data_IF_596615393083
#
_entry.id   IF_596615393083
#
_cell.length_a   1.000
_cell.length_b   1.000
_cell.length_c   1.000
_cell.angle_alpha   90.00
_cell.angle_beta   90.00
_cell.angle_gamma   90.00
#
_symmetry.space_group_name_H-M   'P 1'
#
loop_
_entity.id
_entity.type
_entity.pdbx_description
1 polymer ?
#
# COMPACT_ATOMS: atom_id res chain seq x y z
N UNK A 1 12.85 0.85 -5.53
CA UNK A 1 13.45 -0.37 -4.62
C UNK A 1 12.35 -0.68 -3.37
N UNK A 2 12.61 -1.99 -2.81
CA UNK A 2 11.39 -2.91 -2.14
C UNK A 2 10.81 -2.37 -1.13
N UNK A 3 12.50 -2.14 -0.16
CA UNK A 3 12.54 -1.46 1.34
C UNK A 3 12.27 -0.23 0.83
N UNK A 4 13.76 0.57 1.46
CA UNK A 4 13.92 1.85 1.06
C UNK A 4 15.25 2.05 1.29
N UNK A 5 15.78 3.38 1.99
CA UNK A 5 17.46 3.55 1.97
C UNK A 5 17.90 2.92 3.12
N UNK A 6 19.33 3.13 2.80
CA UNK A 6 20.30 2.00 3.55
C UNK A 6 21.22 3.37 4.43
N UNK A 7 21.53 3.30 6.00
CA UNK A 7 22.76 3.97 5.81
C UNK A 7 23.97 3.91 5.32
N UNK A 8 24.22 3.25 4.76
CA UNK A 8 25.49 2.61 3.81
C UNK A 8 25.56 3.21 2.46
N UNK A 9 24.13 3.61 1.71
CA UNK A 9 23.71 4.04 0.60
C UNK A 9 24.30 5.15 0.67
N UNK A 10 25.55 5.58 -0.08
CA UNK A 10 26.18 6.78 -0.15
C UNK A 10 25.74 7.34 -1.59
N UNK A 11 25.80 6.21 -2.55
CA UNK A 11 25.85 6.29 -4.25
C UNK A 11 25.00 5.10 -4.85
N UNK A 12 24.82 5.36 -6.09
CA UNK A 12 24.10 4.38 -7.09
C UNK A 12 24.83 3.12 -7.07
N UNK A 13 26.11 3.64 -7.78
CA UNK A 13 27.50 2.83 -7.97
C UNK A 13 27.15 1.89 -6.66
N UNK A 14 26.53 1.70 -5.53
CA UNK A 14 27.20 0.99 -4.54
C UNK A 14 26.50 -0.43 -4.70
N UNK A 15 25.08 0.10 -5.02
CA UNK A 15 23.68 -0.89 -5.98
C UNK A 15 24.06 -1.43 -7.21
N UNK A 16 24.95 -0.91 -8.55
CA UNK A 16 25.57 -1.37 -9.45
C UNK A 16 26.49 -2.53 -9.09
N UNK A 17 27.56 -2.68 -8.13
CA UNK A 17 28.72 -3.38 -8.02
C UNK A 17 28.24 -4.42 -6.87
N UNK A 18 26.93 -4.70 -6.50
CA UNK A 18 26.27 -6.16 -5.86
C UNK A 18 26.31 -6.97 -6.18
N UNK A 19 27.35 -7.83 -6.54
CA UNK A 19 27.43 -9.46 -6.75
C UNK A 19 26.73 -10.37 -6.97
N UNK A 20 26.43 -10.85 -8.41
CA UNK A 20 25.51 -11.91 -7.77
C UNK A 20 25.44 -12.92 -8.87
N UNK A 21 25.14 -13.96 -8.63
CA UNK A 21 23.63 -14.48 -7.58
C UNK A 21 24.29 -14.46 -6.18
N UNK A 22 23.65 -13.73 -5.30
CA UNK A 22 23.74 -13.97 -3.74
C UNK A 22 22.20 -13.89 -3.08
N UNK A 23 22.76 -14.41 -1.81
CA UNK A 23 21.52 -14.43 -0.73
C UNK A 23 20.99 -13.05 0.24
N UNK A 24 20.46 -13.27 0.28
CA UNK A 24 20.30 -11.61 1.14
C UNK A 24 20.42 -11.35 2.37
N UNK A 25 21.52 -10.54 3.12
CA UNK A 25 21.91 -10.53 4.29
C UNK A 25 21.74 -10.51 5.47
N UNK A 26 22.01 -10.73 6.56
CA UNK A 26 20.95 -10.67 8.20
C UNK A 26 21.06 -8.93 8.23
N UNK A 27 21.92 -8.26 7.49
CA UNK A 27 22.25 -6.83 7.83
C UNK A 27 23.54 -6.14 6.63
N UNK A 28 23.45 -4.69 6.75
CA UNK A 28 24.34 -4.12 5.43
C UNK A 28 23.14 -3.72 4.26
N UNK A 29 24.11 -2.98 3.45
CA UNK A 29 23.04 -2.35 2.13
C UNK A 29 21.78 -3.52 1.59
N UNK A 30 22.39 -4.71 1.04
CA UNK A 30 21.33 -4.80 0.58
C UNK A 30 19.91 -5.67 1.24
N UNK A 31 20.31 -5.84 2.48
CA UNK A 31 19.22 -6.12 3.72
C UNK A 31 18.43 -4.82 3.83
N UNK A 32 19.07 -3.90 3.52
CA UNK A 32 18.38 -2.83 3.86
C UNK A 32 17.56 -2.02 2.85
N UNK A 33 17.98 -2.08 1.38
CA UNK A 33 17.38 -1.94 0.11
C UNK A 33 16.12 -2.86 0.40
N UNK A 34 15.54 -3.72 0.81
CA UNK A 34 14.52 -4.46 1.03
C UNK A 34 13.74 -4.48 2.03
N UNK A 35 14.78 -4.27 3.46
CA UNK A 35 13.57 -4.30 4.51
C UNK A 35 13.73 -2.93 5.37
N UNK A 36 13.93 -1.72 4.79
CA UNK A 36 13.85 -0.95 5.91
C UNK A 36 12.70 0.08 5.85
N UNK A 37 12.31 0.95 6.57
CA UNK A 37 10.54 1.50 6.32
C UNK A 37 11.05 3.03 6.24
N UNK A 38 10.11 3.98 5.79
CA UNK A 38 10.20 5.12 6.10
C UNK A 38 9.42 5.29 7.57
N UNK A 39 9.48 6.40 8.82
CA UNK A 39 9.04 6.79 9.92
C UNK A 39 8.58 8.17 9.63
N UNK A 40 7.57 8.41 10.06
CA UNK A 40 7.28 9.88 10.56
C UNK A 40 7.79 10.16 11.90
N UNK A 41 7.87 9.43 12.64
CA UNK A 41 8.32 9.55 14.34
C UNK A 41 9.85 9.68 14.23
N UNK A 42 11.11 9.37 13.32
CA UNK A 42 12.24 9.30 13.67
C UNK A 42 12.85 10.67 12.72
N UNK A 43 13.67 11.13 13.32
CA UNK A 43 14.73 11.91 12.36
C UNK A 43 15.75 11.44 12.26
N UNK A 44 15.95 11.48 11.00
CA UNK A 44 17.67 10.88 10.76
C UNK A 44 17.17 8.73 10.43
N UNK A 45 18.03 8.43 11.63
CA UNK A 45 18.08 6.70 11.33
C UNK A 45 17.41 6.49 12.79
N UNK A 46 16.58 5.55 12.49
CA UNK A 46 15.89 4.65 13.86
C UNK A 46 15.91 3.12 13.77
N UNK A 47 15.76 2.48 14.70
CA UNK A 47 15.57 0.58 14.76
C UNK A 47 13.97 0.59 14.58
N UNK A 48 14.31 -0.31 13.63
CA UNK A 48 13.05 -0.88 12.96
C UNK A 48 12.36 -1.85 13.93
N UNK A 49 11.03 -1.93 14.04
CA UNK A 49 10.21 -2.80 14.91
C UNK A 49 9.71 -4.31 14.08
N UNK A 50 10.29 -4.23 13.20
CA UNK A 50 10.47 -5.80 12.82
C UNK A 50 11.65 -6.26 12.91
N UNK A 51 12.29 -5.72 14.02
CA UNK A 51 13.06 -6.63 14.23
C UNK A 51 14.62 -6.69 12.95
N UNK A 52 14.78 -6.04 11.88
CA UNK A 52 15.33 -6.34 10.83
C UNK A 52 15.97 -4.26 10.11
N UNK A 53 16.84 -4.22 9.55
CA UNK A 53 17.05 -3.16 9.00
C UNK A 53 16.66 -1.93 10.23
N UNK A 54 16.73 -0.95 9.08
CA UNK A 54 16.62 0.55 9.90
C UNK A 54 14.90 1.39 9.50
N UNK A 55 14.62 2.37 10.53
CA UNK A 55 13.32 2.81 9.95
C UNK A 55 14.44 4.36 9.73
N UNK A 56 13.39 5.03 8.91
CA UNK A 56 14.12 6.40 8.12
C UNK A 56 13.52 7.85 8.11
N UNK A 57 14.06 8.91 8.40
CA UNK A 57 12.65 10.12 9.11
C UNK A 57 12.65 10.49 6.93
N UNK A 58 12.01 11.61 7.29
CA UNK A 58 11.79 12.63 6.22
C UNK A 58 13.06 13.29 5.25
N UNK A 59 13.61 13.44 6.98
CA UNK A 59 15.28 14.29 6.68
C UNK A 59 16.20 13.38 5.33
N UNK A 60 16.07 12.10 5.67
CA UNK A 60 16.91 11.15 4.85
C UNK A 60 16.20 10.85 3.35
N UNK A 61 14.71 11.46 3.38
CA UNK A 61 14.58 11.14 2.05
C UNK A 61 15.07 12.41 0.90
N UNK A 62 15.09 13.34 1.78
CA UNK A 62 15.35 15.10 0.53
C UNK A 62 16.37 14.77 1.15
N UNK A 63 17.76 14.78 2.16
CA UNK A 63 18.98 14.47 1.76
C UNK A 63 19.30 13.41 0.59
N UNK A 64 18.99 12.61 0.44
CA UNK A 64 19.46 11.43 -0.27
C UNK A 64 18.63 11.49 -1.87
N UNK A 65 17.93 12.37 -2.25
CA UNK A 65 17.49 12.66 -3.50
C UNK A 65 18.05 14.06 -3.92
N UNK A 66 18.34 14.57 -3.29
CA UNK A 66 19.10 16.02 -3.40
C UNK A 66 21.07 15.19 -3.88
N UNK A 67 21.16 14.66 -3.24
CA UNK A 67 22.51 14.02 -3.56
C UNK A 67 22.77 13.53 -4.44
N UNK A 68 21.32 12.85 -4.93
CA UNK A 68 21.64 11.90 -6.22
C UNK A 68 20.86 12.47 -7.89
N UNK A 69 20.26 13.31 -7.14
CA UNK A 69 19.47 14.32 -8.37
C UNK A 69 18.36 13.60 -8.51
N UNK A 70 17.25 13.21 -8.04
CA UNK A 70 16.18 12.67 -7.82
C UNK A 70 15.04 13.24 -7.18
N UNK A 71 14.46 13.52 -7.87
CA UNK A 71 12.79 13.71 -7.54
C UNK A 71 11.90 12.74 -6.75
N UNK A 72 12.07 11.59 -6.74
CA UNK A 72 11.22 10.59 -6.13
C UNK A 72 11.87 9.14 -6.04
N UNK A 73 11.37 8.60 -4.56
CA UNK A 73 11.60 7.14 -4.49
C UNK A 73 10.64 6.75 -4.23
N UNK A 74 9.78 5.35 -5.01
CA UNK A 74 8.97 4.46 -5.24
C UNK A 74 9.44 3.26 -4.63
N UNK A 75 8.73 2.77 -3.81
CA UNK A 75 8.74 1.60 -3.03
C UNK A 75 7.38 0.90 -2.59
N UNK A 76 7.84 -0.44 -1.91
CA UNK A 76 6.65 -1.07 -1.82
C UNK A 76 6.53 -1.92 0.02
N UNK A 77 6.51 -2.92 0.50
CA UNK A 77 6.75 -3.31 1.63
C UNK A 77 5.22 -3.02 2.80
N UNK A 78 5.39 -2.23 2.76
CA UNK A 78 4.22 -1.41 3.54
C UNK A 78 2.70 -1.81 3.36
N UNK A 79 1.77 -2.39 3.44
CA UNK A 79 0.37 -2.66 2.78
C UNK A 79 -0.19 -1.03 3.26
N UNK A 80 -0.58 -0.23 3.04
CA UNK A 80 -1.15 1.17 2.97
C UNK A 80 -3.07 1.14 2.06
N UNK A 81 -3.56 1.61 3.12
CA UNK A 81 -5.20 1.68 2.80
C UNK A 81 -5.74 1.92 1.80
N UNK A 82 -5.26 2.85 0.88
CA UNK A 82 -5.34 2.99 -0.51
C UNK A 82 -4.93 2.73 -1.68
N UNK A 83 -3.58 1.60 -1.24
CA UNK A 83 -2.58 0.56 -1.96
C UNK A 83 -1.79 1.94 -2.57
N UNK A 84 -1.75 2.80 -2.22
CA UNK A 84 -0.19 3.85 -2.14
C UNK A 84 -0.28 5.05 -0.90
N UNK A 85 0.49 5.30 -1.13
CA UNK A 85 0.28 6.76 0.27
C UNK A 85 2.06 6.87 0.00
N UNK A 86 2.26 8.82 -0.12
CA UNK A 86 2.66 9.76 -0.13
C UNK A 86 3.40 9.85 1.54
N UNK A 87 5.19 9.99 1.48
CA UNK A 87 5.67 10.20 2.32
C UNK A 87 6.55 11.85 2.26
N UNK A 88 7.12 12.29 3.23
CA UNK A 88 8.36 13.41 2.84
C UNK A 88 7.75 14.34 1.88
N UNK A 89 7.01 14.66 1.94
CA UNK A 89 6.17 15.59 0.84
C UNK A 89 6.05 15.48 -0.39
N UNK A 90 5.81 14.35 -0.59
CA UNK A 90 5.64 13.39 -1.65
C UNK A 90 6.59 13.13 -2.85
N UNK A 91 8.11 13.05 -1.71
CA UNK A 91 9.34 12.93 -2.09
C UNK A 91 9.51 11.35 -2.30
N UNK A 92 8.70 10.70 -1.17
CA UNK A 92 8.57 8.98 -1.65
C UNK A 92 6.96 8.82 -1.60
N UNK A 93 6.86 7.56 -2.02
CA UNK A 93 5.94 6.66 -2.04
C UNK A 93 5.92 5.74 -1.85
N UNK A 94 5.15 4.90 -1.39
CA UNK A 94 4.28 3.44 -1.30
C UNK A 94 3.81 2.86 -2.22
N UNK A 95 3.79 1.78 -2.64
CA UNK A 95 2.79 1.44 -3.47
C UNK A 95 3.17 0.04 -3.23
N UNK A 96 1.36 -0.88 -2.41
CA UNK A 96 0.81 -1.69 -2.67
C UNK A 96 -0.31 -2.88 -3.27
N UNK A 97 0.29 -3.53 -3.94
CA UNK A 97 -0.71 -4.18 -5.23
C UNK A 97 -1.36 -5.54 -4.81
N UNK A 98 -1.61 -6.04 -3.51
CA UNK A 98 -2.14 -6.81 -2.77
C UNK A 98 -3.27 -6.33 -2.10
N UNK A 99 -4.13 -6.19 -3.29
CA UNK A 99 -5.83 -5.22 -1.77
C UNK A 99 -6.09 -6.96 -1.13
N UNK A 100 -7.34 -6.33 -0.13
CA UNK A 100 -7.11 -7.51 1.00
C UNK A 100 -6.04 -8.20 1.68
N UNK A 101 -5.27 -7.60 2.07
CA UNK A 101 -4.07 -8.48 1.86
C UNK A 101 -4.38 -9.73 3.64
N UNK A 102 -3.73 -10.71 2.93
CA UNK A 102 -4.10 -11.61 4.12
C UNK A 102 -5.04 -11.87 4.38
N UNK A 103 -6.21 -11.44 3.82
CA UNK A 103 -8.02 -11.48 3.82
C UNK A 103 -8.63 -10.95 5.41
N UNK A 104 -6.96 -10.25 6.05
CA UNK A 104 -7.36 -9.49 7.38
C UNK A 104 -7.19 -7.77 7.59
N UNK A 105 -6.73 -7.27 6.33
CA UNK A 105 -7.16 -5.96 5.75
C UNK A 105 -7.98 -5.89 5.03
N UNK A 106 -8.33 -4.19 4.82
CA UNK A 106 -9.52 -4.14 3.95
C UNK A 106 -8.99 -3.46 2.76
N UNK A 107 -7.32 -3.22 2.53
CA UNK A 107 -6.98 -2.26 1.84
C UNK A 107 -7.07 -2.65 0.29
N UNK A 108 -7.16 -1.53 -0.16
CA UNK A 108 -7.26 -1.73 -2.24
C UNK A 108 -5.46 -1.66 -2.18
N UNK A 109 -5.63 -2.43 -3.61
CA UNK A 109 -4.21 -2.29 -4.33
C UNK A 109 -3.69 -1.39 -5.37
N UNK A 110 -3.18 -0.96 -5.28
CA UNK A 110 -2.65 0.28 -6.16
C UNK A 110 -1.49 0.06 -7.28
N UNK A 111 -1.44 0.82 -8.77
CA UNK A 111 -0.37 0.83 -9.65
C UNK A 111 -0.54 1.87 -9.96
N UNK A 112 1.15 2.52 -10.23
CA UNK A 112 1.62 4.26 -10.50
C UNK A 112 1.71 3.55 -11.97
N UNK A 113 1.39 4.82 -12.44
CA UNK A 113 1.78 4.76 -13.97
C UNK A 113 2.78 5.96 -14.45
N UNK A 114 3.63 5.98 -14.63
CA UNK A 114 4.88 7.09 -15.24
C UNK A 114 4.79 7.37 -16.55
N UNK A 115 4.53 8.49 -16.89
CA UNK A 115 4.35 8.83 -18.62
C UNK A 115 5.92 9.53 -18.87
N UNK A 116 5.88 9.90 -20.15
CA UNK A 116 6.87 10.54 -20.92
C UNK A 116 7.37 11.45 -20.15
N UNK A 117 6.63 12.33 -19.60
CA UNK A 117 6.71 13.77 -18.94
C UNK A 117 7.15 12.96 -17.39
N UNK A 118 7.48 12.23 -16.84
CA UNK A 118 7.30 11.85 -15.64
C UNK A 118 6.28 12.21 -14.72
N UNK A 119 4.98 11.97 -15.24
CA UNK A 119 3.78 12.41 -14.51
C UNK A 119 3.40 10.99 -13.85
N UNK A 120 2.94 10.93 -12.28
CA UNK A 120 2.77 9.49 -12.05
C UNK A 120 1.22 9.77 -11.92
N UNK A 121 0.54 8.88 -12.05
CA UNK A 121 -0.40 8.49 -11.69
C UNK A 121 -1.23 7.04 -11.06
N UNK A 122 -2.56 6.92 -10.54
CA UNK A 122 -2.54 5.50 -9.88
C UNK A 122 -3.66 5.31 -9.97
N UNK A 123 -3.59 4.02 -10.33
CA UNK A 123 -4.81 2.97 -10.39
C UNK A 123 -5.38 2.27 -9.72
N UNK A 124 -6.55 2.25 -8.72
CA UNK A 124 -6.72 2.16 -7.31
C UNK A 124 -7.38 0.38 -7.63
N UNK A 125 -7.43 -0.60 -7.34
CA UNK A 125 -7.75 -1.77 -7.09
C UNK A 125 -8.61 -1.83 -5.81
N UNK A 126 -9.83 -2.16 -5.27
CA UNK A 126 -10.56 -2.40 -4.37
C UNK A 126 -10.91 -3.86 -4.29
N UNK A 127 -10.53 -4.37 -2.78
CA UNK A 127 -11.17 -5.67 -2.76
C UNK A 127 -12.24 -6.34 -3.41
N UNK A 128 -12.07 -6.99 -3.70
CA UNK A 128 -13.20 -7.69 -4.47
C UNK A 128 -14.25 -8.19 -3.07
N UNK A 129 -15.78 -8.07 -3.39
CA UNK A 129 -16.82 -8.45 -2.62
C UNK A 129 -16.77 -9.35 -2.63
N UNK A 130 -16.95 -10.13 -1.15
CA UNK A 130 -17.27 -11.26 -0.90
C UNK A 130 -17.99 -12.04 -1.42
N UNK A 131 -18.77 -12.73 -2.47
CA UNK A 131 -19.49 -13.73 -3.30
C UNK A 131 -20.72 -14.20 -2.10
N UNK A 132 -22.08 -13.45 -1.49
CA UNK A 132 -22.32 -14.67 -0.43
C UNK A 132 -22.56 -16.10 -1.34
N UNK A 133 -22.00 -17.10 -0.33
CA UNK A 133 -21.75 -18.34 -0.67
C UNK A 133 -23.29 -18.21 -0.61
N UNK A 134 -24.09 -18.78 -1.94
CA UNK A 134 -25.49 -19.33 -1.51
C UNK A 134 -25.75 -20.11 -0.89
N UNK A 135 -26.39 -20.46 0.11
CA UNK A 135 -26.88 -21.76 0.80
C UNK A 135 -27.85 -22.66 -0.47
N UNK A 136 -27.38 -23.76 -0.75
CA UNK A 136 -27.67 -24.67 -1.57
C UNK A 136 -28.64 -25.38 -0.68
N UNK A 137 -29.77 -24.65 -0.33
CA UNK A 137 -30.74 -25.48 0.72
C UNK A 137 -31.43 -26.98 0.20
N UNK A 138 -31.09 -27.98 0.60
CA UNK A 138 -31.81 -28.65 0.16
C UNK A 138 -32.99 -28.63 0.07
N UNK A 139 -33.27 -29.79 -1.35
CA UNK A 139 -34.92 -30.42 -1.94
C UNK A 139 -35.49 -31.07 -1.04
N UNK A 140 -36.93 -30.62 -0.52
CA UNK A 140 -37.83 -30.94 -0.32
C UNK A 140 -39.02 -30.67 -0.67
N UNK A 141 -40.27 -31.55 -1.04
CA UNK A 141 -41.55 -31.05 -1.50
C UNK A 141 -42.26 -30.70 -1.23
N UNK A 142 -42.99 -30.12 -1.27
CA UNK A 142 -44.47 -29.07 -0.62
C UNK A 142 -45.74 -28.30 -1.41
N UNK A 143 -46.59 -28.77 -1.58
CA UNK A 143 -47.30 -28.00 -2.43
C UNK A 143 -48.56 -27.25 -1.97
N UNK A 144 -48.52 -25.78 -2.55
CA UNK A 144 -49.75 -25.40 -1.87
C UNK A 144 -49.55 -24.10 -1.00
N UNK A 145 -49.87 -22.82 -0.95
CA UNK A 145 -51.21 -21.69 -1.14
C UNK A 145 -51.28 -20.65 -1.52
N UNK A 146 -52.05 -19.54 -2.45
CA UNK A 146 -52.10 -18.80 -2.76
C UNK A 146 -51.69 -17.34 -1.62
N UNK A 147 -51.67 -16.61 -1.79
CA UNK A 147 -51.76 -15.50 -0.54
C UNK A 147 -51.48 -13.97 -1.17
N UNK A 148 -52.01 -13.08 -1.92
CA UNK A 148 -51.84 -12.20 -2.60
C UNK A 148 -51.84 -10.65 -1.12
N UNK A 149 -51.21 -10.46 -0.92
CA UNK A 149 -51.04 -8.55 -0.32
C UNK A 149 -50.40 -7.75 -1.09
N UNK A 150 -51.25 -6.67 -1.78
CA UNK A 150 -51.25 -5.30 -1.72
C UNK A 150 -50.95 -4.84 -0.73
N UNK A 151 -50.25 -3.93 -0.24
CA UNK A 151 -50.23 -2.39 0.23
C UNK A 151 -49.18 -1.53 0.40
N UNK A 152 -49.21 -0.39 -0.38
CA UNK A 152 -48.52 1.10 0.08
C UNK A 152 -47.34 1.43 0.49
N UNK A 153 -46.48 2.23 -0.43
CA UNK A 153 -45.38 3.21 0.10
C UNK A 153 -46.56 4.65 -0.05
N UNK A 154 -46.18 5.81 0.35
CA UNK A 154 -45.07 6.13 0.48
C UNK A 154 -44.53 7.27 1.74
N UNK A 155 -43.30 7.66 2.04
CA UNK A 155 -43.36 8.87 3.17
C UNK A 155 -41.94 9.41 2.87
N UNK A 156 -42.01 10.77 2.45
CA UNK A 156 -40.12 11.42 1.83
C UNK A 156 -39.55 11.96 3.34
N UNK A 157 -38.11 12.15 3.32
CA UNK A 157 -36.89 12.79 4.12
C UNK A 157 -37.58 13.95 4.61
N UNK A 158 -37.41 14.49 5.52
CA UNK A 158 -37.03 15.97 6.18
C UNK A 158 -35.50 16.12 6.21
N UNK A 159 -35.44 18.01 5.81
CA UNK A 159 -34.44 18.78 5.08
C UNK A 159 -32.87 18.72 6.07
N UNK A 160 -31.68 18.94 5.32
CA UNK A 160 -30.77 19.28 5.84
C UNK A 160 -30.44 20.64 6.36
N UNK A 161 -29.67 20.77 7.45
CA UNK A 161 -29.09 22.09 8.19
C UNK A 161 -27.05 22.50 7.76
N UNK A 162 -26.79 23.33 6.83
CA UNK A 162 -25.67 23.74 6.97
C UNK A 162 -25.51 24.60 8.19
N UNK A 163 -24.75 24.39 9.12
CA UNK A 163 -23.49 25.18 8.77
C UNK A 163 -21.79 24.64 8.84
#
# INVERSE_FOLDING_TARGET
MHGGLSPELNNLEQIRNLQRPTDVPDSGLLCDLLWSDPSKDVQGWGMNDRGVSYTFGPDKVTEFLQKQDLDLICRAHQVVEDGYEFFADRQLVTIFSAPNYCGEFDNAGAMMSVDETLMCSFQILKPADKKSKFKLGNTSTGVGVFGSTITSKPGNPPPGVKM
#
